data_IF_154481637277
#
_entry.id   IF_154481637277
#
_cell.length_a   1.000
_cell.length_b   1.000
_cell.length_c   1.000
_cell.angle_alpha   90.00
_cell.angle_beta   90.00
_cell.angle_gamma   90.00
#
_symmetry.space_group_name_H-M   'P 1'
#
loop_
_entity.id
_entity.type
_entity.pdbx_description
1 polymer ?
#
# COMPACT_ATOMS: atom_id res chain seq x y z
N UNK A 1 21.73 0.50 -4.25
CA UNK A 1 21.25 0.05 -3.24
C UNK A 1 21.72 -0.68 -2.07
N UNK A 2 23.30 -1.63 -2.84
CA UNK A 2 23.91 -2.17 -2.42
C UNK A 2 25.12 -1.50 -1.54
N UNK A 3 25.45 -0.88 -2.67
CA UNK A 3 26.57 -0.10 -1.73
C UNK A 3 26.17 0.91 -0.51
N UNK A 4 24.77 1.20 -0.41
CA UNK A 4 24.65 2.12 0.22
C UNK A 4 24.27 1.44 1.53
N UNK A 5 23.56 -0.08 1.46
CA UNK A 5 23.57 -1.24 2.19
C UNK A 5 24.58 -1.68 2.85
N UNK A 6 26.05 -1.41 2.69
CA UNK A 6 27.13 -2.19 3.18
C UNK A 6 27.53 -0.68 4.11
N UNK A 7 26.61 0.29 4.30
CA UNK A 7 27.10 1.55 5.15
C UNK A 7 26.51 1.36 6.56
N UNK A 8 27.34 1.97 7.54
CA UNK A 8 26.94 1.59 9.27
C UNK A 8 25.54 2.03 9.01
N UNK A 9 24.87 1.68 9.81
CA UNK A 9 23.32 1.64 9.99
C UNK A 9 22.35 1.97 8.69
N UNK A 10 22.99 1.92 7.52
CA UNK A 10 21.92 1.65 6.67
C UNK A 10 21.00 0.75 6.32
N UNK A 11 22.01 -0.38 6.45
CA UNK A 11 21.75 -2.09 6.58
C UNK A 11 20.24 -2.54 7.49
N UNK A 12 19.86 -1.30 8.20
CA UNK A 12 18.83 -1.73 8.75
C UNK A 12 17.50 -0.91 8.39
N UNK A 13 17.82 -0.13 7.28
CA UNK A 13 16.71 0.41 6.41
C UNK A 13 15.70 -0.64 5.60
N UNK A 14 14.70 -1.00 5.67
CA UNK A 14 14.05 -2.04 5.09
C UNK A 14 13.60 -1.44 3.71
N UNK A 15 13.37 -0.24 3.65
CA UNK A 15 12.52 0.81 2.43
C UNK A 15 13.34 2.06 2.09
N UNK A 16 13.88 1.96 0.91
CA UNK A 16 15.45 2.72 0.82
C UNK A 16 14.48 4.12 -0.25
N UNK A 17 13.22 3.71 -0.82
CA UNK A 17 12.03 5.08 -0.73
C UNK A 17 11.92 5.68 0.65
N UNK A 18 12.62 5.76 1.46
CA UNK A 18 12.31 6.79 2.50
C UNK A 18 13.29 8.02 2.61
N UNK A 19 14.37 7.51 1.82
CA UNK A 19 15.30 8.68 1.85
C UNK A 19 15.15 9.96 0.18
N UNK A 20 14.09 9.58 -0.71
CA UNK A 20 13.37 10.13 -1.77
C UNK A 20 13.00 11.30 -1.02
N UNK A 21 12.01 11.34 0.05
CA UNK A 21 12.07 12.72 0.82
C UNK A 21 12.79 13.54 0.73
N UNK A 22 14.03 13.67 1.84
CA UNK A 22 14.92 14.52 2.01
C UNK A 22 15.79 14.88 1.09
N UNK A 23 15.75 13.80 -0.11
CA UNK A 23 16.49 14.20 -1.25
C UNK A 23 15.40 15.06 -2.15
N UNK A 24 14.20 14.83 -2.52
CA UNK A 24 13.13 15.79 -2.86
C UNK A 24 13.39 16.97 -2.96
N UNK A 25 13.83 16.87 -1.14
CA UNK A 25 13.31 18.55 -0.02
C UNK A 25 14.94 19.26 -0.58
N UNK A 26 15.72 18.75 -0.82
CA UNK A 26 17.12 18.78 -1.09
C UNK A 26 16.99 19.49 -2.81
N UNK A 27 16.39 18.48 -3.77
CA UNK A 27 16.57 19.27 -5.02
C UNK A 27 15.58 20.77 -5.29
N UNK A 28 14.64 21.02 -4.28
CA UNK A 28 13.46 21.13 -4.52
C UNK A 28 14.44 23.26 -4.08
N UNK A 29 15.36 22.90 -2.92
CA UNK A 29 16.21 23.94 -2.40
C UNK A 29 16.87 24.61 -3.50
N UNK A 30 17.58 23.31 -4.22
CA UNK A 30 18.94 23.84 -5.11
C UNK A 30 18.03 24.13 -6.48
N UNK A 31 16.81 23.74 -6.70
CA UNK A 31 15.89 24.59 -7.73
C UNK A 31 15.48 26.20 -7.52
N UNK A 32 15.37 26.24 -6.34
CA UNK A 32 14.96 27.61 -5.76
C UNK A 32 16.48 28.48 -5.68
N UNK A 33 17.46 28.32 -5.72
CA UNK A 33 18.44 28.59 -6.00
C UNK A 33 19.41 28.59 -7.25
N UNK A 34 18.81 27.68 -8.55
CA UNK A 34 19.12 27.97 -9.18
C UNK A 34 18.52 28.63 -10.27
N UNK A 35 17.03 28.89 -9.77
CA UNK A 35 15.93 30.09 -10.21
C UNK A 35 16.32 31.57 -10.12
N UNK A 36 17.31 31.71 -8.90
CA UNK A 36 17.60 32.75 -8.38
C UNK A 36 19.10 33.13 -9.04
N UNK A 37 19.79 32.33 -8.94
CA UNK A 37 20.50 32.52 -10.16
C UNK A 37 20.83 32.75 -11.81
N UNK A 38 19.62 32.19 -12.53
CA UNK A 38 19.24 32.61 -13.13
C UNK A 38 18.70 34.26 -13.34
N UNK A 39 17.67 34.72 -12.59
CA UNK A 39 17.02 35.87 -12.84
C UNK A 39 18.59 37.01 -12.69
N UNK A 40 19.67 36.61 -11.25
CA UNK A 40 20.58 37.21 -11.36
C UNK A 40 21.53 37.25 -12.82
N UNK A 41 21.55 36.29 -13.39
CA UNK A 41 22.32 36.42 -15.10
C UNK A 41 21.48 36.85 -15.80
N UNK A 42 20.30 36.62 -15.59
CA UNK A 42 19.44 38.14 -16.86
C UNK A 42 19.76 39.23 -16.50
N UNK A 43 19.88 39.43 -14.88
CA UNK A 43 20.00 41.09 -15.23
C UNK A 43 21.56 41.55 -15.36
N UNK A 44 22.62 40.30 -15.44
CA UNK A 44 24.05 40.88 -15.35
C UNK A 44 24.05 41.21 -16.89
N UNK A 45 23.46 40.49 -17.92
CA UNK A 45 24.29 39.94 -19.31
C UNK A 45 24.24 41.20 -19.97
N UNK A 46 24.08 42.62 -19.52
CA UNK A 46 24.22 43.29 -20.40
C UNK A 46 25.86 43.62 -20.78
N UNK A 47 26.59 43.15 -19.61
CA UNK A 47 27.96 44.01 -19.89
C UNK A 47 29.28 42.26 -19.73
N UNK A 48 28.94 41.29 -19.73
CA UNK A 48 30.29 40.18 -20.52
C UNK A 48 29.30 38.68 -20.05
N UNK A 49 29.43 37.88 -20.86
CA UNK A 49 29.09 36.47 -21.31
C UNK A 49 29.65 35.71 -20.60
N UNK A 50 29.21 35.01 -19.13
CA UNK A 50 29.56 34.36 -18.49
C UNK A 50 29.94 32.79 -18.97
N UNK A 51 31.45 32.69 -19.09
CA UNK A 51 31.97 31.44 -19.78
C UNK A 51 31.23 30.24 -18.33
N UNK A 52 31.24 29.70 -17.85
CA UNK A 52 30.55 28.95 -16.86
C UNK A 52 29.13 28.58 -16.91
N UNK A 53 28.52 29.33 -17.39
CA UNK A 53 26.84 29.27 -17.31
C UNK A 53 26.98 28.98 -18.92
N UNK A 54 27.87 28.93 -20.15
CA UNK A 54 27.41 28.58 -21.36
C UNK A 54 28.71 27.14 -21.45
N UNK A 55 29.40 26.87 -20.31
CA UNK A 55 29.75 25.24 -20.51
C UNK A 55 28.53 24.84 -19.67
N UNK A 56 28.38 24.91 -18.84
CA UNK A 56 27.10 24.28 -18.35
C UNK A 56 26.01 23.97 -19.06
N UNK A 57 25.20 25.16 -19.82
CA UNK A 57 23.75 24.98 -21.05
C UNK A 57 24.79 24.15 -22.12
N UNK A 58 25.77 23.84 -22.26
CA UNK A 58 26.63 23.19 -23.60
C UNK A 58 26.56 21.57 -23.31
N UNK A 59 27.22 21.53 -21.47
CA UNK A 59 27.41 20.04 -20.65
C UNK A 59 25.93 19.75 -20.69
N UNK A 60 24.75 20.14 -20.38
CA UNK A 60 23.56 19.86 -20.56
C UNK A 60 22.93 19.44 -21.19
N UNK A 61 23.11 20.21 -22.70
CA UNK A 61 22.44 20.31 -23.88
C UNK A 61 23.11 18.44 -24.09
N UNK A 62 24.38 18.06 -24.06
CA UNK A 62 25.41 16.80 -24.58
C UNK A 62 24.17 15.81 -23.64
N UNK A 63 24.22 15.92 -22.48
CA UNK A 63 23.54 15.13 -21.85
C UNK A 63 22.01 15.06 -22.27
N UNK A 64 21.24 15.37 -22.67
CA UNK A 64 19.96 15.47 -23.14
C UNK A 64 19.93 15.08 -24.58
N UNK A 65 21.05 15.04 -25.22
CA UNK A 65 21.12 14.89 -26.96
C UNK A 65 21.62 13.06 -26.64
N UNK A 66 22.84 12.41 -25.02
CA UNK A 66 22.94 11.12 -24.93
C UNK A 66 21.35 10.09 -24.71
N UNK A 67 21.47 11.22 -23.75
CA UNK A 67 19.81 10.68 -23.12
C UNK A 67 18.72 10.07 -24.52
N UNK A 68 18.44 10.92 -25.26
CA UNK A 68 17.85 11.10 -26.38
C UNK A 68 18.12 9.69 -27.36
N UNK A 69 19.55 9.86 -27.51
CA UNK A 69 20.02 8.75 -28.44
C UNK A 69 19.68 7.31 -27.83
N UNK A 70 20.05 7.27 -26.48
CA UNK A 70 20.31 6.34 -25.78
C UNK A 70 18.82 6.12 -25.41
N UNK A 71 17.08 6.49 -25.49
CA UNK A 71 16.04 6.84 -25.77
C UNK A 71 15.62 5.57 -26.96
N UNK A 72 16.38 6.13 -27.84
CA UNK A 72 15.77 5.44 -29.28
C UNK A 72 16.54 4.04 -29.25
N UNK A 73 17.54 3.95 -28.86
CA UNK A 73 18.44 2.44 -28.51
C UNK A 73 17.13 1.55 -28.09
N UNK A 74 17.07 2.26 -26.38
CA UNK A 74 15.92 1.41 -25.89
C UNK A 74 14.89 0.84 -26.28
N UNK A 75 13.94 2.34 -27.07
CA UNK A 75 12.71 1.77 -27.87
C UNK A 75 12.94 0.86 -29.35
N UNK A 76 13.99 0.87 -28.99
CA UNK A 76 14.41 -0.52 -30.72
C UNK A 76 14.15 -1.66 -29.83
N UNK A 77 15.26 -1.59 -28.57
CA UNK A 77 15.26 -2.89 -27.97
C UNK A 77 14.23 -3.04 -27.32
N UNK A 78 12.92 -2.38 -26.87
CA UNK A 78 11.83 -2.75 -26.67
C UNK A 78 11.60 -4.78 -25.82
N UNK A 79 11.81 -5.24 -27.16
CA UNK A 79 11.36 -6.93 -27.28
C UNK A 79 12.42 -7.04 -26.21
N UNK A 80 13.62 -7.14 -26.27
CA UNK A 80 14.64 -7.94 -25.51
C UNK A 80 14.53 -7.10 -24.17
N UNK A 81 13.85 -5.69 -23.48
CA UNK A 81 14.07 -5.34 -22.81
C UNK A 81 12.67 -6.22 -21.60
N UNK A 82 11.93 -6.37 -22.78
CA UNK A 82 10.68 -6.93 -22.32
C UNK A 82 10.49 -8.08 -21.79
N UNK A 83 11.91 -9.07 -22.31
CA UNK A 83 12.12 -10.79 -22.39
C UNK A 83 12.63 -10.56 -21.03
N UNK A 84 13.63 -9.64 -20.98
CA UNK A 84 14.48 -9.37 -19.58
C UNK A 84 13.88 -9.50 -18.50
N UNK A 85 13.15 -8.35 -18.75
CA UNK A 85 12.05 -7.94 -17.29
C UNK A 85 11.07 -9.35 -17.12
N UNK A 86 11.13 -10.05 -17.85
CA UNK A 86 10.33 -11.36 -17.96
C UNK A 86 10.84 -12.37 -17.36
N UNK A 87 12.08 -12.19 -17.81
CA UNK A 87 13.20 -13.33 -17.07
C UNK A 87 13.60 -13.18 -15.71
N UNK A 88 13.12 -11.73 -14.92
CA UNK A 88 13.38 -11.69 -13.53
C UNK A 88 11.98 -12.04 -12.61
N UNK A 89 10.77 -12.47 -13.47
CA UNK A 89 9.83 -13.40 -12.74
C UNK A 89 8.61 -12.36 -13.08
N UNK A 90 8.23 -11.18 -13.77
CA UNK A 90 7.38 -10.36 -13.76
C UNK A 90 6.22 -11.64 -15.35
N UNK A 91 5.13 -11.35 -15.30
CA UNK A 91 4.33 -11.93 -16.32
C UNK A 91 4.47 -11.25 -17.51
N UNK A 92 4.59 -11.96 -18.23
CA UNK A 92 5.23 -11.76 -20.08
C UNK A 92 4.60 -10.35 -20.31
N UNK A 93 3.05 -10.45 -20.55
CA UNK A 93 2.50 -8.71 -20.78
C UNK A 93 2.81 -7.87 -20.14
N UNK A 94 2.79 -8.10 -18.85
CA UNK A 94 2.86 -6.92 -17.73
C UNK A 94 4.64 -6.42 -17.98
N UNK A 95 5.30 -7.22 -18.26
CA UNK A 95 7.09 -7.29 -18.82
C UNK A 95 6.74 -6.21 -19.95
N UNK A 96 6.09 -6.58 -21.20
CA UNK A 96 6.09 -5.71 -22.35
C UNK A 96 5.40 -4.47 -22.14
N UNK A 97 4.67 -4.16 -20.87
CA UNK A 97 4.07 -3.09 -21.12
C UNK A 97 5.09 -2.10 -20.31
N UNK A 98 5.69 -2.75 -19.41
CA UNK A 98 6.60 -1.78 -18.03
C UNK A 98 7.82 -1.83 -19.27
N UNK A 99 8.41 -2.27 -20.39
CA UNK A 99 9.11 -1.93 -20.89
C UNK A 99 8.79 -0.69 -22.07
N UNK A 100 7.63 -0.87 -22.75
CA UNK A 100 6.82 0.09 -23.82
C UNK A 100 6.95 1.63 -22.91
N UNK A 101 6.49 1.41 -21.52
CA UNK A 101 6.47 2.79 -20.74
C UNK A 101 7.88 3.51 -20.18
N UNK A 102 8.35 2.19 -20.06
CA UNK A 102 10.25 2.91 -19.77
C UNK A 102 10.98 3.58 -20.47
N UNK A 103 10.50 3.02 -22.17
CA UNK A 103 11.29 3.67 -23.29
C UNK A 103 10.30 4.62 -23.61
N UNK A 104 9.04 5.04 -23.58
CA UNK A 104 8.66 6.59 -23.60
C UNK A 104 8.84 7.16 -22.27
N UNK A 105 9.26 7.07 -21.27
CA UNK A 105 9.25 7.79 -20.36
C UNK A 105 10.85 8.63 -20.84
N UNK A 106 11.67 7.77 -20.80
CA UNK A 106 13.21 8.31 -20.97
C UNK A 106 13.05 9.16 -22.38
N UNK A 107 12.41 9.21 -23.73
CA UNK A 107 12.29 9.55 -24.44
C UNK A 107 11.40 11.14 -24.29
N UNK A 108 9.81 11.43 -23.29
CA UNK A 108 9.83 12.20 -23.18
C UNK A 108 10.74 13.09 -22.03
N UNK A 109 11.31 12.31 -20.82
CA UNK A 109 12.46 12.56 -19.68
C UNK A 109 13.35 13.72 -20.85
N UNK A 110 14.25 13.15 -21.98
CA UNK A 110 14.78 13.61 -22.85
C UNK A 110 14.28 15.07 -23.47
N UNK A 111 13.12 14.82 -24.27
CA UNK A 111 12.69 16.06 -24.23
C UNK A 111 12.46 17.31 -23.60
N UNK A 112 11.83 17.22 -22.75
CA UNK A 112 11.92 17.88 -21.60
C UNK A 112 12.92 18.58 -20.92
N UNK A 113 14.03 17.87 -20.98
CA UNK A 113 15.13 18.09 -20.96
C UNK A 113 15.73 19.29 -21.77
N UNK A 114 15.91 19.12 -23.04
CA UNK A 114 16.34 19.27 -24.16
C UNK A 114 15.60 20.64 -24.34
N UNK A 115 14.59 21.04 -24.38
CA UNK A 115 13.60 22.00 -24.13
C UNK A 115 14.02 22.99 -22.89
N UNK A 116 13.75 22.28 -21.37
CA UNK A 116 14.76 23.06 -20.75
C UNK A 116 15.96 24.03 -20.80
N UNK A 117 16.70 22.84 -21.27
CA UNK A 117 17.91 23.73 -21.34
C UNK A 117 17.67 24.71 -22.90
N UNK A 118 16.91 24.63 -23.48
CA UNK A 118 16.73 25.75 -24.69
C UNK A 118 16.25 26.90 -23.91
N UNK A 119 15.45 26.78 -22.93
CA UNK A 119 14.51 28.03 -22.13
C UNK A 119 15.62 28.78 -21.48
N UNK A 120 15.94 27.72 -20.64
CA UNK A 120 17.21 28.61 -19.79
C UNK A 120 18.10 29.35 -20.52
N UNK A 121 18.81 28.48 -21.63
CA UNK A 121 19.48 29.79 -22.48
C UNK A 121 18.87 30.49 -23.14
N UNK A 122 17.37 30.65 -23.34
CA UNK A 122 16.87 32.05 -23.71
C UNK A 122 16.58 33.12 -23.19
N UNK A 123 16.78 32.55 -21.37
CA UNK A 123 16.60 33.27 -20.52
C UNK A 123 17.55 33.83 -19.83
N UNK A 124 18.98 33.31 -20.61
CA UNK A 124 20.60 33.70 -20.35
C UNK A 124 20.67 35.00 -21.01
N UNK A 125 19.89 34.34 -22.41
CA UNK A 125 20.36 36.07 -23.73
C UNK A 125 20.17 37.19 -23.19
N UNK A 126 18.72 37.47 -22.32
CA UNK A 126 18.54 38.65 -22.00
C UNK A 126 17.45 38.99 -22.75
N UNK A 127 17.29 38.97 -23.70
CA UNK A 127 16.58 39.22 -24.97
C UNK A 127 14.72 38.57 -24.56
N UNK A 128 13.86 39.49 -24.16
CA UNK A 128 12.65 38.97 -23.95
C UNK A 128 12.66 37.87 -21.93
N UNK A 129 13.71 38.05 -21.56
CA UNK A 129 13.91 36.44 -20.54
C UNK A 129 12.96 36.52 -19.49
N UNK A 130 11.69 37.73 -19.24
CA UNK A 130 10.60 37.29 -18.85
C UNK A 130 9.47 36.19 -19.27
N UNK A 131 9.71 36.63 -20.73
CA UNK A 131 8.48 35.34 -21.23
C UNK A 131 9.05 34.12 -21.48
N UNK A 132 10.34 34.04 -21.92
CA UNK A 132 10.88 32.62 -21.52
C UNK A 132 11.09 31.80 -20.14
N UNK A 133 11.23 32.58 -18.95
CA UNK A 133 11.26 32.61 -17.89
C UNK A 133 9.51 31.85 -17.20
N UNK A 134 8.32 32.62 -18.08
CA UNK A 134 7.24 31.90 -18.03
C UNK A 134 7.38 30.91 -18.68
N UNK A 135 7.45 30.41 -19.47
CA UNK A 135 7.60 29.38 -20.64
C UNK A 135 8.81 28.01 -19.60
N UNK A 136 9.89 28.30 -19.10
CA UNK A 136 10.50 27.48 -18.43
C UNK A 136 9.13 26.92 -17.31
N UNK A 137 8.78 27.70 -16.72
CA UNK A 137 7.63 28.05 -15.10
C UNK A 137 6.42 26.40 -16.02
N UNK A 138 5.90 27.09 -17.05
CA UNK A 138 5.02 26.49 -17.27
C UNK A 138 5.70 24.80 -17.50
N UNK A 139 6.72 24.96 -18.62
CA UNK A 139 7.20 22.88 -18.95
C UNK A 139 7.14 22.31 -17.75
N UNK A 140 8.09 23.20 -16.47
CA UNK A 140 8.03 22.60 -15.06
C UNK A 140 6.42 22.12 -14.52
N UNK A 141 5.36 23.06 -14.84
CA UNK A 141 3.87 22.51 -14.28
C UNK A 141 3.45 21.53 -15.59
N UNK A 142 3.83 21.65 -16.56
CA UNK A 142 3.39 20.44 -17.07
C UNK A 142 4.00 19.16 -17.14
N UNK A 143 5.72 19.03 -17.16
CA UNK A 143 6.33 17.72 -16.53
C UNK A 143 5.80 17.02 -15.43
N UNK A 144 5.79 18.15 -14.20
CA UNK A 144 5.61 18.04 -13.21
C UNK A 144 4.10 16.92 -12.95
N UNK A 145 2.93 17.64 -14.00
CA UNK A 145 1.43 17.06 -13.62
C UNK A 145 1.12 15.76 -14.68
N UNK A 146 1.87 15.80 -15.55
CA UNK A 146 2.31 14.93 -16.56
C UNK A 146 2.18 13.47 -15.79
N UNK A 147 3.80 13.78 -15.16
CA UNK A 147 4.47 12.43 -14.21
C UNK A 147 3.48 11.92 -12.77
N UNK A 148 2.99 13.03 -12.25
CA UNK A 148 1.84 12.40 -11.11
C UNK A 148 0.59 12.40 -11.33
N UNK A 149 -0.11 12.71 -12.72
CA UNK A 149 -1.46 12.34 -12.95
C UNK A 149 -1.75 10.68 -12.85
N UNK A 150 -0.88 9.81 -13.27
CA UNK A 150 -0.97 8.70 -13.06
C UNK A 150 -1.55 7.87 -11.82
N UNK A 151 -0.56 9.03 -11.09
CA UNK A 151 -1.29 8.35 -9.38
C UNK A 151 -1.48 8.61 -8.97
N UNK A 152 -2.56 10.17 -8.88
CA UNK A 152 -3.65 11.11 -8.73
C UNK A 152 -4.33 9.78 -8.98
N UNK A 153 -5.26 9.10 -7.58
CA UNK A 153 -6.68 8.27 -7.85
C UNK A 153 -7.51 8.63 -7.12
N UNK A 154 -8.40 9.09 -7.75
CA UNK A 154 -10.10 9.57 -6.66
C UNK A 154 -10.26 8.51 -6.40
N UNK A 155 -11.02 7.84 -5.27
CA UNK A 155 -11.53 7.27 -4.41
C UNK A 155 -12.52 7.94 -4.41
N UNK A 156 -14.14 7.23 -4.58
CA UNK A 156 -15.25 7.60 -4.21
C UNK A 156 -15.44 6.56 -2.76
N UNK A 157 -15.09 7.75 -2.01
CA UNK A 157 -14.56 7.30 -0.21
C UNK A 157 -16.54 7.23 0.37
N UNK A 158 -17.51 7.50 -0.16
CA UNK A 158 -18.75 7.64 -0.05
C UNK A 158 -19.46 6.05 -0.37
N UNK A 159 -19.22 5.75 -1.85
CA UNK A 159 -19.05 4.72 -2.30
C UNK A 159 -18.46 3.34 -1.28
N UNK A 160 -16.90 3.94 -1.20
CA UNK A 160 -16.52 2.89 -0.56
C UNK A 160 -16.62 2.36 1.14
N UNK A 161 -16.90 3.40 1.84
CA UNK A 161 -17.03 3.29 3.09
C UNK A 161 -18.78 3.55 3.65
N UNK A 162 -19.25 4.49 3.54
CA UNK A 162 -20.79 4.38 3.43
C UNK A 162 -21.66 3.36 3.12
N UNK A 163 -21.17 3.30 1.95
CA UNK A 163 -22.15 1.54 1.65
C UNK A 163 -22.90 1.17 2.74
N UNK A 164 -23.94 0.90 2.10
CA UNK A 164 -24.71 -0.17 3.39
C UNK A 164 -23.56 -1.88 3.45
N UNK A 165 -23.29 -2.22 4.43
CA UNK A 165 -22.50 -3.50 5.17
C UNK A 165 -23.45 -3.97 5.92
N UNK A 166 -24.39 -4.81 6.08
CA UNK A 166 -25.62 -5.31 7.76
C UNK A 166 -24.32 -5.84 8.48
N UNK A 167 -23.31 -6.82 8.06
CA UNK A 167 -22.39 -7.51 9.14
C UNK A 167 -21.98 -6.28 9.59
N UNK A 168 -21.06 -5.63 8.52
CA UNK A 168 -20.36 -4.77 9.10
C UNK A 168 -20.87 -3.58 10.76
N UNK A 169 -22.05 -3.50 9.87
CA UNK A 169 -23.26 -2.53 10.86
C UNK A 169 -23.44 -2.94 12.25
N UNK A 170 -23.30 -4.81 11.94
CA UNK A 170 -24.14 -5.67 12.91
C UNK A 170 -22.33 -5.27 14.16
N UNK A 171 -21.14 -5.74 13.71
CA UNK A 171 -20.16 -5.72 14.68
C UNK A 171 -19.84 -4.41 14.72
N UNK A 172 -20.15 -3.23 14.33
CA UNK A 172 -19.46 -2.10 15.12
C UNK A 172 -20.71 -1.30 15.68
N UNK A 173 -21.96 -2.16 16.33
CA UNK A 173 -22.91 -1.99 17.03
C UNK A 173 -22.34 -1.94 18.59
N UNK A 174 -21.64 -2.38 18.76
CA UNK A 174 -20.76 -2.92 20.18
C UNK A 174 -19.14 -3.00 19.75
N UNK A 175 -17.82 -1.72 19.70
CA UNK A 175 -17.17 -2.16 19.11
C UNK A 175 -16.17 -2.09 20.02
N UNK A 176 -16.48 -2.05 21.33
CA UNK A 176 -15.77 -2.45 22.27
C UNK A 176 -15.36 -3.82 23.55
N UNK A 177 -16.70 -4.37 23.04
CA UNK A 177 -17.06 -5.92 23.60
C UNK A 177 -16.33 -6.97 23.37
N UNK A 178 -16.10 -6.95 21.83
CA UNK A 178 -15.16 -8.21 21.54
C UNK A 178 -14.86 -7.64 19.92
N UNK A 179 -13.68 -8.52 19.61
CA UNK A 179 -13.07 -8.67 18.76
C UNK A 179 -13.39 -9.29 17.21
N UNK A 180 -13.11 -9.31 16.44
CA UNK A 180 -13.66 -10.13 15.14
C UNK A 180 -12.49 -10.74 14.80
N UNK A 181 -12.46 -12.17 13.93
CA UNK A 181 -11.52 -12.90 13.37
C UNK A 181 -12.10 -13.58 12.14
N UNK A 182 -10.99 -13.84 11.29
CA UNK A 182 -11.87 -15.00 10.37
C UNK A 182 -11.35 -16.50 10.81
N UNK A 183 -11.91 -17.23 10.75
CA UNK A 183 -11.98 -18.91 10.26
C UNK A 183 -10.97 -19.37 10.14
N UNK A 184 -9.84 -19.91 10.96
CA UNK A 184 -9.12 -21.09 10.82
C UNK A 184 -8.85 -21.56 9.05
N UNK A 185 -10.34 -22.37 8.98
CA UNK A 185 -10.48 -23.10 8.00
C UNK A 185 -10.95 -22.47 6.48
N UNK A 186 -10.38 -22.96 5.10
CA UNK A 186 -10.53 -21.88 4.03
C UNK A 186 -11.76 -21.73 4.03
N UNK A 187 -12.15 -20.32 3.40
CA UNK A 187 -13.23 -20.00 3.22
C UNK A 187 -13.36 -18.98 1.77
N UNK A 188 -12.40 -19.26 0.90
CA UNK A 188 -12.39 -18.73 -0.40
C UNK A 188 -12.54 -17.32 -0.69
N UNK A 189 -13.67 -16.85 -1.04
CA UNK A 189 -14.06 -15.62 -1.60
C UNK A 189 -13.94 -14.33 0.31
N UNK A 190 -14.59 -15.08 1.07
CA UNK A 190 -14.57 -14.64 2.28
C UNK A 190 -13.23 -13.98 2.69
N UNK A 191 -12.44 -14.97 2.56
CA UNK A 191 -11.12 -14.74 3.28
C UNK A 191 -10.54 -13.68 2.67
N UNK A 192 -10.53 -13.65 1.25
CA UNK A 192 -9.98 -12.46 0.25
C UNK A 192 -10.71 -11.64 0.87
N UNK A 193 -12.26 -11.03 0.57
CA UNK A 193 -12.50 -9.68 1.42
C UNK A 193 -12.51 -9.14 2.24
N UNK A 194 -11.94 -10.14 3.53
CA UNK A 194 -11.40 -10.07 5.14
C UNK A 194 -10.00 -9.60 5.02
N UNK A 195 -9.08 -10.08 4.75
CA UNK A 195 -8.00 -9.18 3.97
C UNK A 195 -7.71 -8.20 3.64
N UNK A 196 -7.96 -8.29 2.31
CA UNK A 196 -8.21 -7.04 1.76
C UNK A 196 -8.94 -6.09 1.80
N UNK A 197 -9.73 -6.21 2.46
CA UNK A 197 -10.81 -5.30 2.35
C UNK A 197 -11.46 -4.48 3.44
N UNK A 198 -11.89 -5.50 4.24
CA UNK A 198 -12.46 -5.55 5.56
C UNK A 198 -11.31 -4.69 6.74
N UNK A 199 -10.69 -5.91 6.77
CA UNK A 199 -9.17 -5.57 7.80
C UNK A 199 -8.35 -4.38 7.49
N UNK A 200 -8.46 -4.01 6.19
CA UNK A 200 -7.23 -3.38 5.81
C UNK A 200 -8.15 -1.58 6.16
N UNK A 201 -9.51 -1.96 5.39
CA UNK A 201 -10.34 -0.26 5.63
C UNK A 201 -11.49 -0.49 5.94
N UNK A 202 -12.65 -1.13 6.10
CA UNK A 202 -13.49 -1.33 6.62
C UNK A 202 -13.87 -1.46 7.98
N UNK A 203 -12.90 -1.96 8.65
CA UNK A 203 -13.53 -2.35 10.17
C UNK A 203 -12.39 -0.90 10.98
N UNK A 204 -11.58 -0.64 10.36
CA UNK A 204 -10.77 1.14 10.43
C UNK A 204 -12.01 1.86 11.12
N UNK A 205 -12.54 2.12 9.34
CA UNK A 205 -13.28 3.21 9.18
C UNK A 205 -14.51 2.81 10.21
N UNK A 206 -15.25 2.15 10.52
CA UNK A 206 -16.31 1.46 11.38
C UNK A 206 -15.94 1.40 12.73
N UNK A 207 -15.08 1.24 13.10
CA UNK A 207 -14.20 1.15 14.45
C UNK A 207 -14.80 -0.18 15.16
N UNK A 208 -14.45 -1.45 14.05
CA UNK A 208 -14.65 -2.32 14.44
C UNK A 208 -13.16 -2.75 14.56
N UNK A 209 -13.49 -3.80 15.94
CA UNK A 209 -11.87 -4.56 16.24
C UNK A 209 -11.63 -5.72 15.75
N UNK A 210 -10.45 -6.01 15.17
CA UNK A 210 -10.28 -7.17 15.20
C UNK A 210 -8.88 -7.83 15.52
N UNK A 211 -8.71 -9.19 16.05
CA UNK A 211 -7.99 -9.58 16.44
C UNK A 211 -6.34 -9.85 15.48
N UNK A 212 -6.59 -9.93 14.18
CA UNK A 212 -5.74 -10.19 12.88
C UNK A 212 -5.21 -8.33 12.82
N UNK A 213 -3.86 -8.16 12.32
CA UNK A 213 -3.30 -7.53 11.87
C UNK A 213 -2.61 -7.69 10.23
N UNK A 214 -2.91 -6.22 10.03
CA UNK A 214 -2.32 -6.36 8.63
C UNK A 214 -1.03 -5.55 8.75
N UNK A 215 0.20 -6.37 8.35
CA UNK A 215 1.44 -5.66 7.92
C UNK A 215 1.86 -5.04 9.64
N UNK A 216 2.46 -6.13 9.58
CA UNK A 216 3.29 -6.19 11.28
C UNK A 216 4.81 -6.51 10.93
N UNK A 217 5.36 -5.35 10.53
CA UNK A 217 6.72 -5.35 9.82
C UNK A 217 7.64 -5.91 11.03
N UNK A 218 7.68 -5.37 12.06
CA UNK A 218 7.94 -5.56 13.75
C UNK A 218 7.35 -6.06 14.88
N UNK A 219 7.23 -7.31 15.57
CA UNK A 219 6.44 -7.51 16.68
C UNK A 219 7.65 -7.82 17.63
N UNK A 220 6.78 -7.18 18.84
CA UNK A 220 7.02 -6.85 20.09
C UNK A 220 7.85 -8.46 20.45
N UNK A 221 8.90 -8.88 21.09
CA UNK A 221 9.25 -9.93 21.53
C UNK A 221 8.10 -10.97 22.31
N UNK A 222 7.76 -9.79 23.46
CA UNK A 222 6.66 -10.75 23.74
C UNK A 222 5.25 -11.10 23.59
N UNK A 223 4.94 -10.03 22.50
CA UNK A 223 3.80 -10.55 21.42
C UNK A 223 4.22 -12.06 20.59
N UNK A 224 5.71 -11.82 19.96
CA UNK A 224 5.51 -12.84 19.60
C UNK A 224 6.21 -13.97 19.75
N UNK A 225 6.08 -14.36 21.23
CA UNK A 225 6.25 -15.25 21.85
C UNK A 225 5.05 -15.67 22.37
N UNK A 226 4.02 -14.64 22.68
CA UNK A 226 2.28 -14.99 22.89
C UNK A 226 1.69 -15.42 21.37
N UNK A 227 2.18 -15.18 20.55
CA UNK A 227 1.49 -15.65 19.25
C UNK A 227 2.59 -17.20 18.72
N UNK A 228 3.34 -17.45 18.98
CA UNK A 228 3.79 -18.71 19.08
C UNK A 228 3.25 -19.83 19.81
N UNK A 229 2.68 -19.24 21.35
CA UNK A 229 2.31 -20.12 22.35
C UNK A 229 0.88 -21.06 21.56
N UNK A 230 0.42 -20.24 21.08
CA UNK A 230 -0.84 -20.12 20.31
C UNK A 230 -0.90 -21.11 18.62
N UNK A 231 0.07 -21.13 18.32
CA UNK A 231 0.05 -21.46 16.94
C UNK A 231 -0.33 -23.09 16.88
N UNK A 232 -1.79 -23.23 15.54
CA UNK A 232 -2.14 -24.50 15.66
C UNK A 232 -1.07 -25.14 14.63
N UNK A 233 -0.95 -26.39 15.17
CA UNK A 233 0.14 -27.52 14.56
C UNK A 233 -0.86 -28.51 13.53
N UNK A 234 -0.72 -29.34 12.51
CA UNK A 234 -1.08 -30.00 12.13
C UNK A 234 -1.82 -31.13 13.15
N UNK A 235 -1.59 -31.13 13.74
CA UNK A 235 -1.66 -32.02 15.36
C UNK A 235 -2.88 -31.75 15.96
N UNK A 236 -3.79 -32.30 15.99
CA UNK A 236 -5.04 -31.80 16.72
C UNK A 236 -5.36 -31.97 17.94
N UNK A 237 -4.25 -32.29 18.84
CA UNK A 237 -3.62 -32.00 19.88
C UNK A 237 -3.30 -30.51 20.39
N UNK A 238 -3.44 -29.52 19.28
CA UNK A 238 -3.30 -28.19 19.47
C UNK A 238 -4.72 -27.23 19.04
N UNK A 239 -5.63 -28.20 18.65
CA UNK A 239 -6.51 -27.19 18.12
C UNK A 239 -7.16 -26.55 18.94
N UNK A 240 -6.96 -26.87 20.38
CA UNK A 240 -7.61 -26.42 21.56
C UNK A 240 -7.16 -24.88 21.98
N UNK A 241 -5.71 -24.65 21.26
CA UNK A 241 -5.29 -23.44 22.02
C UNK A 241 -5.70 -22.40 21.15
N UNK A 242 -6.44 -22.47 19.89
CA UNK A 242 -6.98 -21.12 19.18
C UNK A 242 -8.10 -21.27 19.95
N UNK A 243 -8.99 -21.82 20.53
CA UNK A 243 -10.17 -21.51 21.31
C UNK A 243 -9.24 -20.69 22.75
N UNK A 244 -8.73 -21.24 23.49
CA UNK A 244 -8.00 -20.38 24.48
C UNK A 244 -7.29 -19.63 23.73
N UNK A 245 -6.28 -19.22 22.95
CA UNK A 245 -6.45 -17.45 22.11
C UNK A 245 -7.40 -17.05 21.90
N UNK A 246 -8.66 -17.03 21.42
CA UNK A 246 -9.57 -16.23 21.48
C UNK A 246 -10.26 -15.87 22.76
N UNK A 247 -10.19 -16.68 23.39
CA UNK A 247 -10.65 -16.68 24.91
C UNK A 247 -9.65 -15.30 25.73
N UNK A 248 -8.73 -15.42 25.63
CA UNK A 248 -7.44 -14.44 26.19
C UNK A 248 -7.65 -12.92 25.70
N UNK A 249 -7.77 -13.36 24.30
CA UNK A 249 -7.84 -11.75 23.24
C UNK A 249 -9.23 -11.05 23.37
N UNK A 250 -10.12 -11.67 24.11
CA UNK A 250 -11.48 -11.19 23.83
C UNK A 250 -12.01 -11.25 22.45
N UNK A 251 -11.96 -12.32 21.37
CA UNK A 251 -12.11 -12.42 20.24
C UNK A 251 -13.73 -12.86 20.37
N UNK A 252 -14.49 -12.59 20.08
CA UNK A 252 -16.04 -12.66 20.57
C UNK A 252 -17.05 -13.32 19.07
N UNK A 253 -16.10 -12.90 18.09
CA UNK A 253 -16.95 -12.96 16.96
C UNK A 253 -15.72 -13.54 15.79
N UNK A 254 -16.50 -14.71 15.31
CA UNK A 254 -15.44 -15.04 13.56
C UNK A 254 -16.27 -15.45 12.64
N UNK A 255 -15.26 -15.15 11.91
CA UNK A 255 -16.16 -14.91 10.55
C UNK A 255 -15.51 -16.18 9.90
N UNK A 256 -16.72 -17.26 9.07
CA UNK A 256 -16.08 -18.58 8.57
C UNK A 256 -17.53 -19.21 7.80
N UNK A 257 -17.20 -20.61 7.43
CA UNK A 257 -18.17 -21.35 6.96
C UNK A 257 -19.37 -21.69 7.84
N UNK A 258 -20.61 -22.00 7.35
CA UNK A 258 -21.47 -22.27 8.12
C UNK A 258 -21.70 -23.63 9.01
N UNK A 259 -20.45 -24.60 8.54
CA UNK A 259 -20.04 -25.84 9.33
C UNK A 259 -19.03 -25.81 10.15
N UNK A 260 -18.13 -24.76 10.31
CA UNK A 260 -17.52 -23.97 10.98
C UNK A 260 -17.50 -24.52 12.64
N UNK A 261 -18.43 -24.11 12.62
CA UNK A 261 -19.68 -24.12 14.20
C UNK A 261 -19.24 -25.46 14.92
N UNK A 262 -20.14 -26.61 13.94
CA UNK A 262 -19.86 -27.99 14.70
C UNK A 262 -18.55 -28.56 14.53
N UNK A 263 -16.99 -28.02 13.52
CA UNK A 263 -15.66 -28.24 14.16
C UNK A 263 -15.24 -27.71 15.00
N UNK A 264 -15.83 -26.64 15.29
CA UNK A 264 -14.81 -25.52 16.47
C UNK A 264 -15.23 -25.98 17.86
N UNK A 265 -16.72 -26.81 17.88
CA UNK A 265 -17.12 -27.08 19.12
C UNK A 265 -16.90 -28.44 19.23
N UNK A 266 -16.03 -29.02 17.99
CA UNK A 266 -15.78 -31.03 18.53
C UNK A 266 -14.13 -30.70 18.54
N UNK A 267 -13.43 -29.59 18.15
CA UNK A 267 -12.24 -29.24 18.26
C UNK A 267 -11.41 -28.03 18.86
N UNK A 268 -12.03 -26.92 18.62
CA UNK A 268 -11.50 -26.34 19.57
C UNK A 268 -12.00 -26.08 20.89
N UNK A 269 -13.37 -26.99 21.07
CA UNK A 269 -14.15 -26.62 22.59
C UNK A 269 -14.40 -27.40 22.89
N UNK A 270 -14.11 -28.56 22.87
CA UNK A 270 -15.00 -30.06 22.95
C UNK A 270 -15.36 -30.47 24.27
N UNK A 271 -15.11 -29.99 25.18
CA UNK A 271 -16.10 -29.73 26.85
C UNK A 271 -16.84 -28.65 26.63
N UNK A 272 -16.87 -27.85 26.40
CA UNK A 272 -18.03 -26.57 26.86
C UNK A 272 -18.74 -26.34 25.33
N UNK A 273 -18.46 -26.09 24.47
CA UNK A 273 -19.03 -26.03 23.06
C UNK A 273 -19.81 -25.07 22.92
N UNK A 274 -18.83 -23.84 23.06
CA UNK A 274 -19.46 -22.33 23.41
C UNK A 274 -19.36 -21.36 21.97
N UNK A 275 -19.61 -22.20 20.80
CA UNK A 275 -19.60 -21.58 19.57
C UNK A 275 -20.82 -22.01 19.04
N UNK A 276 -22.00 -20.51 18.48
CA UNK A 276 -22.79 -20.45 18.15
C UNK A 276 -23.17 -20.00 16.96
N UNK A 277 -24.14 -20.42 16.07
CA UNK A 277 -24.40 -19.26 15.04
C UNK A 277 -25.30 -18.28 15.81
N UNK A 278 -24.59 -16.99 15.13
CA UNK A 278 -25.02 -15.71 15.12
C UNK A 278 -25.99 -15.46 14.23
N UNK A 279 -25.65 -15.01 13.12
CA UNK A 279 -26.07 -15.39 11.51
C UNK A 279 -25.82 -15.84 10.51
N UNK A 280 -26.41 -16.58 9.23
CA UNK A 280 -25.89 -16.44 8.40
C UNK A 280 -25.84 -15.55 7.64
N UNK A 281 -25.13 -15.45 6.44
CA UNK A 281 -25.13 -14.69 5.49
C UNK A 281 -24.62 -14.89 3.95
N UNK A 282 -24.55 -14.25 2.87
CA UNK A 282 -24.35 -14.56 1.81
C UNK A 282 -23.34 -13.47 1.39
N UNK A 283 -22.21 -13.53 0.28
CA UNK A 283 -21.49 -12.08 0.20
C UNK A 283 -21.67 -12.10 -1.56
N UNK A 284 -22.34 -10.78 -2.14
CA UNK A 284 -22.81 -10.22 -3.19
C UNK A 284 -22.14 -9.33 -3.81
N UNK A 285 -22.62 -8.59 -5.03
CA UNK A 285 -21.92 -7.56 -5.04
C UNK A 285 -22.89 -6.37 -4.72
N UNK A 286 -22.40 -5.21 -4.94
CA UNK A 286 -23.07 -3.47 -4.22
C UNK A 286 -24.45 -3.63 -5.71
N UNK A 287 -25.44 -3.14 -5.47
CA UNK A 287 -26.08 -2.46 -5.95
C UNK A 287 -25.48 -1.32 -6.80
N UNK A 288 -25.56 -0.78 -7.90
CA UNK A 288 -24.80 0.04 -8.58
C UNK A 288 -22.89 -0.05 -9.07
N UNK A 289 -22.95 -0.99 -8.94
CA UNK A 289 -21.28 -1.61 -9.08
C UNK A 289 -21.33 -1.50 -10.82
N UNK A 290 -20.09 -0.35 -11.08
CA UNK A 290 -19.85 -0.08 -12.40
C UNK A 290 -19.19 -0.94 -12.98
N UNK A 291 -18.71 -2.13 -12.68
CA UNK A 291 -17.89 -3.46 -13.23
C UNK A 291 -18.22 -4.40 -13.00
N UNK A 292 -19.41 -4.47 -12.79
CA UNK A 292 -19.88 -6.47 -12.47
C UNK A 292 -19.18 -7.50 -13.31
N UNK A 293 -18.59 -7.75 -14.42
CA UNK A 293 -17.90 -8.40 -14.69
C UNK A 293 -16.49 -8.57 -14.29
N UNK A 294 -15.93 -7.85 -13.47
CA UNK A 294 -14.82 -7.56 -13.27
C UNK A 294 -14.48 -6.66 -11.73
N UNK A 295 -15.51 -6.89 -11.18
CA UNK A 295 -15.30 -6.19 -9.29
C UNK A 295 -14.33 -6.48 -8.90
N UNK A 296 -13.93 -4.97 -8.17
CA UNK A 296 -13.31 -4.99 -6.96
C UNK A 296 -13.55 -5.76 -5.95
N UNK A 297 -12.76 -5.48 -4.64
CA UNK A 297 -12.99 -6.19 -3.29
C UNK A 297 -13.78 -5.07 -2.42
N UNK A 298 -13.81 -4.02 -3.23
CA UNK A 298 -14.66 -2.72 -3.00
C UNK A 298 -16.18 -2.65 -3.24
N UNK A 299 -16.47 -3.28 -3.98
CA UNK A 299 -18.15 -3.97 -5.01
C UNK A 299 -18.89 -4.64 -3.88
N UNK A 300 -18.07 -5.47 -3.27
CA UNK A 300 -18.40 -6.43 -2.28
C UNK A 300 -19.44 -6.25 -0.98
N UNK A 301 -20.62 -6.97 -0.88
CA UNK A 301 -20.96 -6.76 0.44
C UNK A 301 -22.32 -7.53 0.98
N UNK A 302 -22.45 -7.76 2.24
CA UNK A 302 -23.11 -8.89 2.56
C UNK A 302 -24.85 -8.68 2.23
N UNK A 303 -25.46 -9.93 2.52
CA UNK A 303 -26.78 -9.71 3.17
C UNK A 303 -27.03 -11.03 3.98
N UNK A 304 -27.67 -10.74 4.95
CA UNK A 304 -28.37 -11.69 5.99
C UNK A 304 -29.05 -12.81 5.01
N UNK A 305 -28.55 -14.11 5.14
CA UNK A 305 -29.56 -14.95 4.61
C UNK A 305 -29.63 -16.33 5.24
N UNK A 306 -30.19 -17.17 6.08
CA UNK A 306 -30.37 -18.13 7.11
C UNK A 306 -30.09 -19.79 5.91
N UNK A 307 -29.98 -19.48 4.86
CA UNK A 307 -29.47 -20.26 3.98
C UNK A 307 -28.21 -19.98 3.13
N UNK A 308 -27.04 -18.86 3.54
CA UNK A 308 -25.78 -18.71 3.25
C UNK A 308 -25.13 -18.99 3.62
N UNK A 309 -24.10 -19.11 2.80
CA UNK A 309 -22.67 -20.24 2.79
C UNK A 309 -21.87 -19.62 3.87
N UNK A 310 -21.97 -18.86 4.74
CA UNK A 310 -21.33 -17.90 5.34
C UNK A 310 -21.69 -17.90 6.97
N UNK A 311 -21.33 -17.75 7.99
CA UNK A 311 -21.74 -17.27 8.93
C UNK A 311 -21.26 -16.25 9.94
N UNK A 312 -21.58 -15.52 11.03
CA UNK A 312 -20.98 -14.51 11.89
C UNK A 312 -20.84 -15.86 13.07
N UNK A 313 -19.77 -16.07 13.62
CA UNK A 313 -20.04 -17.15 14.87
C UNK A 313 -19.54 -16.45 15.91
N UNK A 314 -20.45 -17.17 17.03
CA UNK A 314 -20.45 -16.38 18.26
C UNK A 314 -19.43 -16.97 19.49
N UNK A 315 -18.75 -16.76 19.45
CA UNK A 315 -17.82 -17.18 20.73
C UNK A 315 -18.06 -16.81 22.29
N UNK A 316 -18.68 -17.43 22.61
CA UNK A 316 -19.35 -17.16 24.42
C UNK A 316 -18.42 -17.43 25.47
N UNK A 317 -17.03 -18.36 24.96
CA UNK A 317 -16.18 -17.94 26.36
C UNK A 317 -14.84 -16.74 26.01
N UNK A 318 -15.19 -16.16 25.15
CA UNK A 318 -14.61 -14.79 25.15
C UNK A 318 -14.70 -14.03 26.72
N UNK A 319 -13.02 -13.47 27.01
CA UNK A 319 -13.45 -12.95 28.16
C UNK A 319 -13.65 -11.37 27.84
N UNK A 320 -13.94 -10.86 29.01
CA UNK A 320 -14.21 -9.29 28.63
C UNK A 320 -13.26 -8.37 28.74
N UNK A 321 -12.64 -7.39 28.00
CA UNK A 321 -11.71 -6.52 27.70
C UNK A 321 -11.44 -5.76 28.99
N UNK A 322 -11.54 -5.90 29.76
CA UNK A 322 -11.26 -5.55 31.51
C UNK A 322 -11.64 -6.94 31.78
N UNK A 323 -11.24 -7.50 33.32
CA UNK A 323 -11.35 -7.83 34.12
C UNK A 323 -10.20 -7.85 35.34
N UNK A 324 -11.13 -7.56 36.45
CA UNK A 324 -10.36 -8.24 37.65
C UNK A 324 -9.91 -9.33 38.70
N UNK A 325 -8.65 -9.94 38.69
CA UNK A 325 -8.57 -10.80 39.44
C UNK A 325 -8.24 -10.89 40.59
N UNK A 326 -8.86 -11.54 41.50
CA UNK A 326 -9.09 -11.48 43.16
C UNK A 326 -7.77 -12.35 43.48
N UNK A 327 -7.32 -13.42 42.37
CA UNK A 327 -6.45 -14.56 42.62
C UNK A 327 -5.76 -14.10 41.73
N UNK A 328 -4.00 -14.21 42.25
CA UNK A 328 -3.12 -14.19 41.21
C UNK A 328 -1.75 -15.15 41.86
N UNK A 329 -0.78 -15.65 40.74
CA UNK A 329 0.23 -15.96 41.28
C UNK A 329 1.64 -15.56 40.36
N UNK A 330 2.36 -14.84 41.48
CA UNK A 330 3.66 -14.67 40.38
C UNK A 330 4.40 -16.02 39.58
N UNK A 331 5.39 -16.23 38.59
CA UNK A 331 5.39 -16.85 38.15
C UNK A 331 6.70 -16.17 37.54
N UNK A 332 8.02 -17.10 37.55
CA UNK A 332 9.18 -16.73 36.97
C UNK A 332 8.46 -17.46 35.29
N UNK A 333 9.57 -16.49 34.68
CA UNK A 333 9.58 -16.67 32.91
C UNK A 333 10.02 -18.26 32.71
N UNK A 334 11.08 -18.39 33.54
CA UNK A 334 11.70 -20.25 33.24
C UNK A 334 10.94 -21.45 34.01
N UNK A 335 9.55 -20.85 34.12
CA UNK A 335 8.56 -22.06 34.62
C UNK A 335 7.69 -22.76 33.44
#
# INVERSE_FOLDING_TARGET
YQLIHQLPFFNTMRNPIKFLHPMHLGLIVLCGYGVEGLLRLAKREAAEPNRAARLWVRGTGIVAGVMLLGSLILGASKKSLGQHIASRGFDTDTAQVMAGFSAMEIILSALLLGAGVFLIAKVMRGNAAAKWAVALGLLIVIDLTRANSPWVQYDDYKHKYEGNNPLISTLAKSPHEGRVTISPLPSGLLNQLYRMEWLQHQFLYNNVQSLDLVQMPRMATDHEAFERRFTITGDTNTHYLAGRRWELTNTRWILGGTNDVAFFNRQFDPVKGRFTVATNFVVGLRPGTKNPNAPGTEDFTTQFNSAGPYSLIRFDGALPRTKLFTHWQVQTDDA
#
